data_IF_919479817382
#
_entry.id   IF_919479817382
#
_cell.length_a   1.000
_cell.length_b   1.000
_cell.length_c   1.000
_cell.angle_alpha   90.00
_cell.angle_beta   90.00
_cell.angle_gamma   90.00
#
_symmetry.space_group_name_H-M   'P 1'
#
loop_
_entity.id
_entity.type
_entity.pdbx_description
1 polymer ?
#
# COMPACT_ATOMS: atom_id res chain seq x y z
N UNK A 1 35.58 -14.71 -35.39
CA UNK A 1 34.38 -15.24 -34.85
C UNK A 1 34.18 -14.63 -33.96
N UNK A 2 32.58 -13.75 -34.23
CA UNK A 2 31.62 -13.41 -33.21
C UNK A 2 31.02 -14.06 -32.35
N UNK A 3 31.64 -14.18 -31.13
CA UNK A 3 30.92 -15.12 -30.03
C UNK A 3 29.39 -14.20 -29.62
N UNK A 4 28.80 -14.40 -29.77
CA UNK A 4 27.13 -14.05 -29.36
C UNK A 4 27.27 -14.34 -27.74
N UNK A 5 27.06 -14.19 -26.80
CA UNK A 5 26.61 -14.00 -25.92
C UNK A 5 25.10 -13.45 -25.67
N UNK A 6 24.12 -15.14 -25.50
CA UNK A 6 23.03 -15.19 -25.51
C UNK A 6 22.38 -15.11 -24.09
N UNK A 7 22.37 -13.65 -23.11
CA UNK A 7 21.42 -13.50 -22.18
C UNK A 7 20.48 -14.36 -22.06
N UNK A 8 20.25 -15.38 -21.97
CA UNK A 8 18.74 -15.76 -20.60
C UNK A 8 18.76 -15.18 -19.69
N UNK A 9 17.37 -14.25 -20.26
CA UNK A 9 16.70 -13.35 -18.73
C UNK A 9 15.76 -14.55 -18.60
N UNK A 10 16.71 -15.40 -17.29
CA UNK A 10 14.91 -15.92 -16.49
C UNK A 10 14.34 -14.60 -15.82
N UNK A 11 13.41 -14.10 -16.31
CA UNK A 11 11.92 -14.18 -15.55
C UNK A 11 11.20 -14.59 -14.70
N UNK A 12 12.25 -14.57 -13.36
CA UNK A 12 11.25 -15.05 -12.25
C UNK A 12 9.89 -14.00 -12.24
N UNK A 13 9.03 -14.93 -13.05
CA UNK A 13 7.53 -14.25 -12.39
C UNK A 13 7.26 -14.66 -10.87
N UNK A 14 7.02 -13.11 -10.19
CA UNK A 14 6.67 -13.53 -8.46
C UNK A 14 5.06 -14.25 -8.57
N UNK A 15 4.82 -15.21 -8.89
CA UNK A 15 3.47 -15.50 -8.94
C UNK A 15 3.16 -15.04 -7.27
N UNK A 16 2.31 -14.01 -7.20
CA UNK A 16 1.91 -13.48 -6.24
C UNK A 16 0.65 -14.20 -5.95
N UNK A 17 0.13 -14.06 -4.62
CA UNK A 17 -0.67 -14.88 -4.10
C UNK A 17 -2.61 -14.95 -4.46
N UNK A 18 -3.40 -15.05 -5.22
CA UNK A 18 -4.31 -14.88 -5.43
C UNK A 18 -4.89 -13.47 -4.68
N UNK A 19 -5.67 -12.77 -4.89
CA UNK A 19 -5.96 -11.37 -3.94
C UNK A 19 -7.22 -12.22 -3.08
N UNK A 20 -7.08 -11.57 -1.90
CA UNK A 20 -8.52 -12.24 -1.04
C UNK A 20 -9.94 -11.20 -1.27
N UNK A 21 -10.96 -12.00 -1.66
CA UNK A 21 -12.20 -11.51 -2.08
C UNK A 21 -12.75 -11.17 -0.46
N UNK A 22 -12.83 -9.57 -1.01
CA UNK A 22 -13.81 -8.90 0.14
C UNK A 22 -15.24 -8.87 -0.42
N UNK A 23 -16.10 -8.88 0.43
CA UNK A 23 -17.52 -8.41 0.20
C UNK A 23 -17.73 -7.13 0.04
N UNK A 24 -18.82 -7.17 -0.40
CA UNK A 24 -19.18 -5.50 -0.62
C UNK A 24 -19.66 -5.00 0.96
N UNK A 25 -19.12 -3.62 0.87
CA UNK A 25 -19.40 -3.20 2.53
C UNK A 25 -20.92 -2.77 2.59
N UNK A 26 -21.52 -3.38 3.87
CA UNK A 26 -23.02 -2.51 4.28
C UNK A 26 -22.71 -1.48 4.63
N UNK A 27 -23.49 -0.49 4.73
CA UNK A 27 -24.03 1.01 4.96
C UNK A 27 -23.29 1.06 6.50
N UNK A 28 -23.47 -0.02 7.26
CA UNK A 28 -23.17 0.49 8.35
C UNK A 28 -21.78 -0.07 8.96
N UNK A 29 -21.24 -1.03 7.57
CA UNK A 29 -19.65 -1.35 7.43
C UNK A 29 -18.82 0.47 6.95
N UNK A 30 -19.23 0.95 6.51
CA UNK A 30 -19.20 1.88 5.85
C UNK A 30 -18.37 3.12 6.90
N UNK A 31 -20.24 3.38 7.58
CA UNK A 31 -20.02 4.41 9.02
C UNK A 31 -18.71 4.20 9.54
N UNK A 32 -19.13 2.75 10.31
CA UNK A 32 -17.72 2.37 11.40
C UNK A 32 -16.43 2.49 10.83
N UNK A 33 -16.10 2.16 9.59
CA UNK A 33 -14.80 2.69 8.85
C UNK A 33 -14.28 3.88 9.07
N UNK A 34 -15.24 4.66 8.11
CA UNK A 34 -15.14 6.22 8.51
C UNK A 34 -15.24 7.02 9.74
N UNK A 35 -15.59 6.45 10.63
CA UNK A 35 -15.68 7.26 12.50
C UNK A 35 -14.19 6.62 12.49
N UNK A 36 -13.87 5.29 12.38
CA UNK A 36 -11.74 5.52 12.27
C UNK A 36 -10.93 5.86 11.26
N UNK A 37 -11.40 6.42 10.88
CA UNK A 37 -10.21 6.83 9.63
C UNK A 37 -8.63 7.49 10.83
N UNK A 38 -7.87 6.93 10.04
CA UNK A 38 -6.58 7.16 10.58
C UNK A 38 -5.99 6.26 11.90
N UNK A 39 -7.07 5.58 12.14
CA UNK A 39 -6.88 4.63 13.48
C UNK A 39 -6.73 2.79 12.91
N UNK A 40 -5.27 2.72 13.79
CA UNK A 40 -4.63 1.52 13.53
C UNK A 40 -4.19 0.85 14.63
N UNK A 41 -4.93 -0.48 15.02
CA UNK A 41 -4.18 -1.28 16.28
C UNK A 41 -4.56 -0.19 17.51
N UNK A 42 -5.86 0.27 17.93
CA UNK A 42 -6.58 1.26 18.79
C UNK A 42 -5.36 2.54 18.60
N UNK A 43 -4.53 2.42 17.91
CA UNK A 43 -3.65 4.05 17.84
C UNK A 43 -4.38 5.10 16.98
N UNK A 44 -4.71 6.12 17.23
CA UNK A 44 -4.86 7.00 16.20
C UNK A 44 -3.62 8.02 16.00
N UNK A 45 -3.32 8.21 15.10
CA UNK A 45 -2.42 9.29 13.85
C UNK A 45 -3.25 10.02 13.14
N UNK A 46 -2.88 11.44 13.32
CA UNK A 46 -3.75 12.80 12.83
C UNK A 46 -2.65 12.36 11.12
N UNK A 47 -1.33 12.10 11.34
CA UNK A 47 -0.60 11.86 9.83
C UNK A 47 -1.57 10.77 8.76
N UNK A 48 -1.49 9.50 9.85
CA UNK A 48 -2.22 8.79 9.10
C UNK A 48 -3.47 9.45 8.24
N UNK A 49 -4.25 9.69 9.30
CA UNK A 49 -6.01 10.55 8.90
C UNK A 49 -5.63 11.57 7.38
N UNK A 50 -4.92 12.10 7.32
CA UNK A 50 -4.51 12.91 6.33
C UNK A 50 -4.33 12.43 5.33
N UNK A 51 -3.43 11.52 5.09
CA UNK A 51 -3.06 10.42 4.14
C UNK A 51 -4.43 9.67 3.31
N UNK A 52 -4.83 8.93 4.85
CA UNK A 52 -6.69 8.41 4.48
C UNK A 52 -7.23 9.48 3.25
N UNK A 53 -7.40 10.92 4.28
CA UNK A 53 -8.56 11.97 3.36
C UNK A 53 -8.17 12.11 2.24
N UNK A 54 -6.74 12.56 1.81
CA UNK A 54 -6.24 12.76 0.38
C UNK A 54 -6.32 11.29 -0.35
N UNK A 55 -6.06 10.19 0.08
CA UNK A 55 -6.47 9.15 -0.85
C UNK A 55 -7.71 9.19 -1.20
N UNK A 56 -9.22 9.14 0.06
CA UNK A 56 -10.17 9.13 -0.39
C UNK A 56 -10.73 10.68 -1.32
N UNK A 57 -10.16 11.52 -0.67
CA UNK A 57 -10.33 12.69 -2.21
C UNK A 57 -10.05 12.49 -3.47
N UNK A 58 -9.10 11.36 -3.78
CA UNK A 58 -8.40 11.24 -5.10
C UNK A 58 -10.21 10.51 -5.36
N UNK A 59 -10.40 9.44 -4.92
CA UNK A 59 -11.20 7.99 -5.56
C UNK A 59 -12.61 9.22 -6.07
N UNK A 60 -13.38 9.76 -4.42
CA UNK A 60 -13.94 10.73 -5.07
C UNK A 60 -13.99 11.39 -6.74
N UNK A 61 -13.13 11.41 -6.46
CA UNK A 61 -12.98 12.70 -8.00
C UNK A 61 -12.68 11.95 -9.34
N UNK A 62 -13.30 10.42 -8.96
CA UNK A 62 -13.29 9.50 -10.24
C UNK A 62 -12.03 8.40 -10.28
N UNK A 63 -11.25 8.53 -8.83
CA UNK A 63 -9.78 7.26 -9.53
C UNK A 63 -10.32 6.11 -9.01
N UNK A 64 -10.23 5.02 -9.64
CA UNK A 64 -11.24 3.70 -8.91
C UNK A 64 -10.42 2.96 -8.55
N UNK A 65 -8.86 2.77 -9.01
CA UNK A 65 -7.56 1.98 -8.67
C UNK A 65 -6.66 2.29 -7.28
N UNK A 66 -7.01 2.14 -6.23
CA UNK A 66 -6.19 2.82 -4.95
C UNK A 66 -5.03 2.26 -5.46
N UNK A 67 -4.56 1.33 -5.66
CA UNK A 67 -3.02 0.64 -5.70
C UNK A 67 -1.71 1.14 -6.61
N UNK A 68 -2.83 2.02 -7.64
CA UNK A 68 -2.21 2.90 -8.98
C UNK A 68 -1.81 4.14 -8.14
N UNK A 69 -1.86 4.88 -7.15
CA UNK A 69 -1.66 6.00 -6.46
C UNK A 69 -1.04 5.65 -5.01
N UNK A 70 0.30 6.32 -4.93
CA UNK A 70 0.65 6.25 -3.88
C UNK A 70 0.49 6.88 -2.25
N UNK A 71 -0.87 7.43 -2.55
CA UNK A 71 -1.48 7.89 -1.35
C UNK A 71 -2.37 7.49 -0.90
N UNK A 72 -2.82 6.17 -1.47
CA UNK A 72 -3.71 5.11 -1.09
C UNK A 72 -3.06 4.02 -0.78
N UNK A 73 -1.75 3.51 -1.11
CA UNK A 73 -0.55 2.65 -0.63
C UNK A 73 -0.05 3.05 0.55
N UNK A 74 0.10 4.58 0.84
CA UNK A 74 0.75 5.41 2.15
C UNK A 74 -0.73 4.64 3.17
N UNK A 75 -1.82 5.49 2.92
CA UNK A 75 -3.03 4.78 3.94
C UNK A 75 -3.24 3.55 4.07
N UNK A 76 -2.99 2.37 3.28
CA UNK A 76 -3.39 0.91 3.37
C UNK A 76 -2.38 1.20 4.33
N UNK A 77 -0.80 0.96 4.55
CA UNK A 77 0.02 0.47 5.30
C UNK A 77 -0.18 1.38 6.77
N UNK A 78 -0.74 2.27 6.97
CA UNK A 78 -0.70 2.92 8.19
C UNK A 78 -1.96 2.92 8.91
N UNK A 79 -3.01 2.79 8.29
CA UNK A 79 -4.66 2.15 8.52
C UNK A 79 -5.45 0.83 8.93
N UNK A 80 -4.40 0.34 7.54
CA UNK A 80 -4.88 -1.00 7.65
C UNK A 80 -5.38 -1.15 5.75
N UNK A 81 -5.02 -2.25 5.33
CA UNK A 81 -5.32 -2.45 4.08
C UNK A 81 -6.72 -2.74 3.79
N UNK A 82 -7.61 -3.40 4.63
CA UNK A 82 -9.03 -4.04 4.65
C UNK A 82 -9.77 -2.49 4.72
N UNK A 83 -9.25 -1.69 6.20
CA UNK A 83 -10.27 -0.70 5.97
C UNK A 83 -9.78 0.24 4.43
N UNK A 84 -8.71 0.17 4.24
CA UNK A 84 -8.42 1.39 3.24
C UNK A 84 -9.28 0.89 1.74
N UNK A 85 -9.45 -0.14 1.43
CA UNK A 85 -10.10 -0.83 0.17
C UNK A 85 -11.62 -1.07 0.94
N UNK A 86 -12.26 -1.21 2.27
CA UNK A 86 -13.76 -1.01 2.40
C UNK A 86 -13.98 0.21 2.28
N UNK A 87 -13.42 1.32 2.84
CA UNK A 87 -14.27 2.56 2.69
C UNK A 87 -14.05 3.00 1.27
N UNK A 88 -12.97 2.66 1.00
CA UNK A 88 -12.83 3.19 -1.22
C UNK A 88 -13.98 2.45 -2.00
N UNK A 89 -14.39 1.34 -1.25
CA UNK A 89 -15.48 0.76 -1.82
C UNK A 89 -16.90 1.55 -1.73
N UNK A 90 -16.62 2.04 -0.10
CA UNK A 90 -17.99 3.04 0.17
C UNK A 90 -18.34 3.97 -0.50
N UNK A 91 -17.70 4.85 -1.53
CA UNK A 91 -16.70 5.76 -2.04
C UNK A 91 -17.37 5.42 -3.90
N UNK A 92 -16.94 4.00 -4.49
CA UNK A 92 -17.21 3.64 -5.76
C UNK A 92 -17.03 2.28 -5.74
N UNK A 93 -18.51 2.28 -6.09
CA UNK A 93 -19.57 0.82 -6.82
C UNK A 93 -18.36 0.29 -7.40
N UNK A 94 -17.47 0.93 -8.39
CA UNK A 94 -16.73 0.13 -9.48
C UNK A 94 -15.56 -1.09 -8.51
N UNK A 95 -14.97 0.09 -7.46
CA UNK A 95 -14.25 -0.50 -6.23
C UNK A 95 -14.20 -1.65 -5.29
N UNK A 96 -15.78 -1.59 -5.31
CA UNK A 96 -16.47 -2.75 -4.48
C UNK A 96 -16.49 -3.86 -5.53
N UNK A 97 -16.78 -3.94 -6.69
CA UNK A 97 -17.24 -4.83 -7.70
C UNK A 97 -15.88 -5.28 -7.72
N UNK A 98 -14.93 -4.72 -8.43
CA UNK A 98 -13.76 -5.45 -8.21
C UNK A 98 -12.87 -5.82 -7.37
N UNK A 99 -13.11 -5.79 -6.01
CA UNK A 99 -12.94 -6.62 -4.74
C UNK A 99 -13.55 -7.57 -4.14
N UNK A 100 -14.80 -7.52 -4.81
CA UNK A 100 -15.39 -8.76 -4.62
C UNK A 100 -15.51 -9.82 -5.62
N UNK A 101 -14.65 -9.38 -6.85
CA UNK A 101 -14.76 -10.43 -7.82
C UNK A 101 -12.95 -10.86 -7.62
N UNK A 102 -13.16 -12.25 -8.65
CA UNK A 102 -12.15 -12.91 -8.36
C UNK A 102 -11.02 -12.77 -9.02
N UNK A 103 -10.70 -11.54 -9.95
CA UNK A 103 -10.03 -10.48 -10.67
C UNK A 103 -8.87 -9.57 -9.51
N UNK A 104 -10.34 -9.23 -8.17
CA UNK A 104 -9.32 -8.22 -7.69
C UNK A 104 -9.06 -6.55 -7.98
N UNK A 105 -9.16 -6.24 -7.04
CA UNK A 105 -8.01 -4.59 -7.66
C UNK A 105 -6.50 -5.00 -8.29
N UNK A 106 -6.11 -4.16 -9.12
CA UNK A 106 -5.02 -3.93 -9.73
C UNK A 106 -3.82 -4.40 -8.92
N UNK A 107 -2.49 -4.75 -8.99
CA UNK A 107 -1.71 -4.51 -7.76
C UNK A 107 -0.91 -3.13 -7.74
N UNK A 108 -0.03 -2.85 -6.42
CA UNK A 108 0.75 -1.95 -6.10
C UNK A 108 1.18 -1.68 -7.59
N UNK A 109 1.18 -0.46 -8.85
CA UNK A 109 1.95 -0.44 -9.94
C UNK A 109 3.52 -0.23 -9.38
N UNK A 110 4.29 -0.98 -10.35
CA UNK A 110 5.59 -0.63 -10.48
C UNK A 110 6.07 0.67 -10.15
N UNK A 111 5.52 1.57 -11.10
CA UNK A 111 5.62 3.04 -10.65
C UNK A 111 5.41 3.19 -9.30
N UNK A 112 3.91 3.06 -8.39
CA UNK A 112 3.94 3.74 -7.03
C UNK A 112 5.41 2.82 -6.42
N UNK A 113 5.87 1.47 -6.49
CA UNK A 113 6.93 1.13 -6.31
C UNK A 113 8.45 1.93 -6.28
N UNK A 114 8.32 2.07 -7.23
CA UNK A 114 10.06 2.44 -7.80
C UNK A 114 10.20 3.72 -8.04
N UNK A 115 8.70 4.48 -8.06
CA UNK A 115 8.93 5.96 -7.88
C UNK A 115 8.34 6.76 -6.58
N UNK A 116 8.37 5.84 -5.20
CA UNK A 116 7.80 6.58 -4.35
C UNK A 116 8.71 5.71 -2.68
N UNK A 117 8.57 4.51 -2.85
CA UNK A 117 9.02 3.20 -1.83
C UNK A 117 10.69 2.88 -2.39
N UNK A 118 10.97 2.30 -3.09
CA UNK A 118 12.14 2.05 -3.71
C UNK A 118 12.97 2.48 -4.34
N UNK A 119 13.35 4.17 -4.11
CA UNK A 119 13.81 5.09 -5.31
C UNK A 119 15.24 5.01 -5.16
N UNK A 120 16.24 3.73 -5.32
CA UNK A 120 17.47 3.48 -5.30
C UNK A 120 17.89 2.61 -6.06
N UNK A 121 16.96 1.84 -6.80
CA UNK A 121 17.14 0.82 -7.24
C UNK A 121 17.94 1.28 -8.58
N UNK A 122 19.16 0.62 -8.67
CA UNK A 122 20.26 0.84 -9.97
C UNK A 122 20.18 -0.11 -10.76
N UNK A 123 19.12 -1.30 -10.21
CA UNK A 123 19.11 -2.35 -11.36
C UNK A 123 17.52 -2.49 -12.17
N UNK A 124 16.96 -3.47 -12.40
CA UNK A 124 15.78 -3.01 -12.87
C UNK A 124 14.60 -2.70 -12.03
N UNK A 125 13.55 -2.28 -12.38
CA UNK A 125 12.69 -1.71 -11.54
C UNK A 125 11.46 -2.88 -10.41
N UNK A 126 11.41 -2.82 -9.57
CA UNK A 126 11.24 -4.28 -8.40
C UNK A 126 11.51 -5.19 -8.34
N UNK A 127 13.14 -5.26 -9.07
CA UNK A 127 14.29 -6.36 -8.08
C UNK A 127 14.29 -6.05 -6.76
N UNK A 128 15.08 -4.81 -6.43
CA UNK A 128 15.31 -4.19 -5.13
C UNK A 128 14.38 -4.26 -3.98
N UNK A 129 14.46 -4.84 -3.02
CA UNK A 129 13.64 -4.51 -1.64
C UNK A 129 13.87 -3.16 -1.68
N UNK A 130 13.00 -2.62 -0.41
CA UNK A 130 12.97 -1.33 0.27
C UNK A 130 13.53 -1.29 1.47
N UNK A 131 14.20 -0.49 1.80
CA UNK A 131 14.47 -0.76 3.34
C UNK A 131 13.69 0.30 4.36
N UNK A 132 14.00 -0.20 5.76
CA UNK A 132 12.85 0.69 6.51
C UNK A 132 13.02 1.98 6.36
N UNK A 133 13.98 2.71 6.08
CA UNK A 133 14.40 3.72 6.13
C UNK A 133 13.62 4.72 4.89
N UNK A 134 13.67 3.71 3.08
CA UNK A 134 12.98 4.41 2.41
C UNK A 134 11.51 4.17 2.62
N UNK A 135 10.67 3.33 3.47
CA UNK A 135 9.65 3.38 3.69
C UNK A 135 9.21 4.82 4.88
N UNK A 136 10.17 5.09 5.98
CA UNK A 136 10.16 5.47 6.57
C UNK A 136 9.39 7.52 5.58
N UNK A 137 10.83 7.22 4.53
CA UNK A 137 11.13 8.49 3.62
C UNK A 137 9.97 8.31 2.79
N UNK A 138 9.04 7.81 2.52
CA UNK A 138 7.87 7.10 1.82
C UNK A 138 6.50 8.18 2.11
N UNK A 139 6.89 7.40 3.30
CA UNK A 139 5.59 8.46 4.43
C UNK A 139 5.53 9.97 4.61
N UNK A 140 6.93 10.41 4.89
CA UNK A 140 7.14 11.04 4.92
C UNK A 140 6.83 12.74 4.15
N UNK A 141 7.66 11.63 2.92
CA UNK A 141 7.55 12.44 1.17
C UNK A 141 6.04 12.62 0.94
N UNK A 142 5.32 12.08 1.25
CA UNK A 142 3.52 11.64 0.56
C UNK A 142 3.00 12.72 1.25
N UNK A 143 3.33 13.00 3.12
CA UNK A 143 2.68 13.92 3.86
C UNK A 143 3.47 15.21 3.29
N UNK A 144 4.69 15.85 3.06
CA UNK A 144 5.33 16.93 2.18
C UNK A 144 4.53 17.43 1.07
N UNK A 145 4.38 16.28 0.28
CA UNK A 145 3.51 16.79 -1.19
C UNK A 145 1.99 17.26 -0.27
N UNK A 146 1.53 16.71 0.54
CA UNK A 146 0.45 17.53 0.73
C UNK A 146 0.00 18.83 1.73
N UNK A 147 1.24 19.31 2.05
CA UNK A 147 1.73 20.27 2.51
C UNK A 147 0.80 20.27 4.00
N UNK A 148 1.44 19.46 4.73
CA UNK A 148 0.79 19.16 6.47
C UNK A 148 1.90 19.89 6.98
N UNK A 149 1.29 20.02 8.33
CA UNK A 149 1.96 20.39 9.77
C UNK A 149 1.80 18.93 10.27
N UNK A 150 1.15 18.03 10.15
CA UNK A 150 0.74 16.65 10.77
C UNK A 150 2.08 15.71 10.46
N UNK A 151 2.63 15.28 11.17
CA UNK A 151 3.69 14.40 10.99
C UNK A 151 3.83 13.03 11.94
N UNK A 152 3.68 11.81 11.70
CA UNK A 152 4.01 11.09 12.62
C UNK A 152 5.10 10.75 13.18
N UNK A 153 5.06 10.03 14.24
CA UNK A 153 6.58 9.77 15.02
C UNK A 153 7.38 9.01 14.44
N UNK A 154 8.37 8.78 14.48
CA UNK A 154 8.97 7.70 12.70
C UNK A 154 9.13 6.35 13.99
N UNK A 155 9.77 6.49 15.05
CA UNK A 155 9.77 5.35 16.11
C UNK A 155 8.22 4.66 16.38
N UNK A 156 7.48 5.05 17.01
CA UNK A 156 6.12 4.93 17.77
C UNK A 156 5.32 4.54 16.76
N UNK A 157 5.03 5.36 15.89
CA UNK A 157 4.14 5.01 14.49
C UNK A 157 4.64 4.32 13.44
N UNK A 158 5.57 4.93 12.77
CA UNK A 158 5.82 4.55 11.22
C UNK A 158 6.73 3.20 11.55
N UNK A 159 7.74 3.03 12.58
CA UNK A 159 8.60 1.73 12.78
C UNK A 159 7.43 0.55 13.45
N UNK A 160 6.92 1.10 14.74
CA UNK A 160 6.58 0.22 15.64
C UNK A 160 5.16 -0.43 15.35
N UNK A 161 4.70 0.14 14.31
CA UNK A 161 3.15 -0.20 14.24
C UNK A 161 2.90 -0.35 12.54
N UNK A 162 3.54 0.35 12.10
CA UNK A 162 2.59 0.26 10.17
C UNK A 162 4.26 -0.17 9.62
N UNK A 163 5.24 0.07 10.07
CA UNK A 163 6.13 -1.24 9.53
C UNK A 163 6.04 -2.50 10.16
N UNK A 164 5.84 -2.43 11.57
CA UNK A 164 5.82 -3.75 12.31
C UNK A 164 4.89 -4.64 11.72
N UNK A 165 3.85 -4.11 11.52
CA UNK A 165 2.59 -4.73 10.91
C UNK A 165 3.13 -5.50 9.23
N UNK A 166 3.44 -4.53 8.83
CA UNK A 166 4.08 -5.63 7.01
C UNK A 166 4.87 -6.41 7.48
N UNK A 167 5.91 -6.06 8.58
CA UNK A 167 6.74 -7.26 8.59
C UNK A 167 6.45 -8.92 8.94
N UNK A 168 5.57 -8.55 9.92
CA UNK A 168 5.00 -9.32 10.73
C UNK A 168 4.13 -10.34 9.54
N UNK A 169 3.12 -9.85 8.76
CA UNK A 169 2.49 -10.41 7.92
C UNK A 169 2.83 -10.99 6.95
N UNK A 170 4.27 -10.22 6.68
CA UNK A 170 4.94 -10.99 4.98
C UNK A 170 6.22 -11.81 5.46
N UNK A 171 6.55 -11.98 7.05
CA UNK A 171 7.78 -12.65 7.10
C UNK A 171 8.99 -11.88 6.47
N UNK A 172 8.89 -10.87 6.09
CA UNK A 172 10.34 -9.76 5.92
C UNK A 172 10.96 -9.55 6.65
N UNK A 173 12.16 -9.28 6.50
CA UNK A 173 13.41 -9.04 7.74
C UNK A 173 12.74 -8.12 8.19
N UNK A 174 13.06 -7.31 9.44
CA UNK A 174 13.06 -6.26 10.20
C UNK A 174 13.50 -4.78 9.39
N UNK A 175 14.70 -5.16 8.20
CA UNK A 175 15.64 -3.92 7.61
C UNK A 175 15.03 -4.21 6.80
N UNK A 176 14.28 -5.12 5.72
CA UNK A 176 13.78 -4.55 4.29
C UNK A 176 12.64 -5.95 3.67
N UNK A 177 11.91 -4.83 2.86
CA UNK A 177 11.00 -5.77 2.56
C UNK A 177 11.31 -6.00 0.69
N UNK A 178 10.54 -6.78 0.26
CA UNK A 178 10.17 -7.33 -1.35
C UNK A 178 9.02 -6.96 -1.67
N UNK A 179 9.44 -6.28 -3.33
CA UNK A 179 8.06 -5.61 -3.88
C UNK A 179 7.03 -6.52 -3.68
N UNK A 180 7.51 -8.18 -3.64
CA UNK A 180 6.31 -9.31 -3.68
C UNK A 180 5.89 -9.71 -2.39
N UNK A 181 6.57 -9.41 -1.45
CA UNK A 181 5.88 -8.90 0.01
C UNK A 181 5.00 -8.04 0.24
N UNK A 182 5.22 -6.92 -0.34
CA UNK A 182 4.90 -5.88 -0.32
C UNK A 182 3.39 -5.59 -0.63
N UNK A 183 3.34 -6.25 -2.02
CA UNK A 183 2.05 -6.51 -3.11
C UNK A 183 1.25 -7.61 -2.24
N UNK A 184 1.73 -8.46 -1.68
CA UNK A 184 1.11 -9.37 -0.84
C UNK A 184 0.48 -8.74 0.05
N UNK A 185 0.61 -8.01 1.04
CA UNK A 185 0.43 -7.64 2.28
C UNK A 185 -0.65 -6.67 1.93
N UNK A 186 -0.31 -5.63 0.87
CA UNK A 186 -1.96 -4.79 0.37
C UNK A 186 -2.63 -5.79 -0.28
N UNK A 187 -2.28 -6.89 -0.55
CA UNK A 187 -3.45 -7.31 -1.60
C UNK A 187 -4.53 -8.35 -0.30
N UNK A 188 -3.30 -8.88 0.52
CA UNK A 188 -3.88 -10.28 1.31
C UNK A 188 -3.74 -10.15 3.23
N UNK A 189 -3.45 -8.81 3.34
CA UNK A 189 -3.58 -8.30 4.84
C UNK A 189 -4.84 -8.37 5.02
N UNK A 190 -5.26 -8.53 6.38
CA UNK A 190 -6.46 -8.59 7.01
C UNK A 190 -6.63 -7.17 8.36
N UNK A 191 -5.62 -6.79 7.78
CA UNK A 191 -5.03 -5.53 8.78
C UNK A 191 -6.09 -3.98 8.73
#
# INVERSE_FOLDING_TARGET
MKLILSLLALTAASAYANPVKRDTPTPEQCDKWRANIGVSHDHFSLACKVLADACFAKIETGFSQPWLTHLCVATATCQGTTKTVGIASCIDERIAQANSSSVGLDPVSQEVWSGHIETTCNTAPGRCPASRQQYIDFIYRTLDELDTDSWPDAQSEVIDIWWQSMVDFSGASEDSITFGQFVDFIRNSDS
#
